data_IF_471605932897
#
_entry.id   IF_471605932897
#
_cell.length_a   1.000
_cell.length_b   1.000
_cell.length_c   1.000
_cell.angle_alpha   90.00
_cell.angle_beta   90.00
_cell.angle_gamma   90.00
#
_symmetry.space_group_name_H-M   'P 1'
#
loop_
_entity.id
_entity.type
_entity.pdbx_description
1 polymer ?
#
# COMPACT_ATOMS: atom_id res chain seq x y z
N UNK A 1 -7.70 -11.70 -35.40
CA UNK A 1 -8.83 -12.34 -35.64
C UNK A 1 -8.79 -12.77 -34.18
N UNK A 2 -10.42 -12.06 -33.81
CA UNK A 2 -11.22 -13.05 -32.29
C UNK A 2 -11.43 -14.35 -31.96
N UNK A 3 -10.48 -14.88 -31.40
CA UNK A 3 -10.42 -16.37 -30.92
C UNK A 3 -12.27 -16.97 -31.09
N UNK A 4 -12.81 -16.07 -31.37
CA UNK A 4 -14.48 -16.30 -31.01
C UNK A 4 -15.25 -15.57 -31.51
N UNK A 5 -16.64 -15.85 -32.26
CA UNK A 5 -17.79 -14.43 -32.89
C UNK A 5 -17.68 -13.62 -31.70
N UNK A 6 -18.05 -12.09 -31.89
CA UNK A 6 -18.03 -11.00 -31.34
C UNK A 6 -19.79 -11.63 -30.75
N UNK A 7 -20.44 -11.53 -29.54
CA UNK A 7 -21.44 -11.47 -28.71
C UNK A 7 -22.02 -9.54 -28.79
N UNK A 8 -23.19 -9.56 -29.34
CA UNK A 8 -23.74 -8.48 -29.15
C UNK A 8 -23.96 -8.16 -27.96
N UNK A 9 -23.71 -6.83 -27.72
CA UNK A 9 -24.24 -5.98 -26.05
C UNK A 9 -26.04 -5.78 -26.10
N UNK A 10 -26.94 -6.28 -25.10
CA UNK A 10 -28.45 -6.64 -25.39
C UNK A 10 -28.73 -5.14 -25.34
N UNK A 11 -29.10 -4.44 -26.00
CA UNK A 11 -30.13 -3.10 -26.20
C UNK A 11 -30.49 -2.62 -24.92
N UNK A 12 -31.54 -3.28 -24.06
CA UNK A 12 -32.42 -2.78 -23.06
C UNK A 12 -31.48 -3.10 -21.80
N UNK A 13 -30.49 -4.47 -21.65
CA UNK A 13 -29.39 -3.93 -20.81
C UNK A 13 -28.26 -2.89 -20.84
N UNK A 14 -28.17 -2.45 -22.11
CA UNK A 14 -26.77 -0.80 -22.25
C UNK A 14 -28.03 -0.23 -21.70
N UNK A 15 -29.30 0.11 -21.77
CA UNK A 15 -30.41 1.09 -21.66
C UNK A 15 -30.15 1.47 -20.30
N UNK A 16 -30.50 0.09 -19.39
CA UNK A 16 -30.41 -0.45 -18.03
C UNK A 16 -29.38 0.20 -17.58
N UNK A 17 -28.07 -0.12 -17.86
CA UNK A 17 -26.85 0.42 -16.94
C UNK A 17 -26.61 1.87 -17.76
N UNK A 18 -26.78 2.23 -18.75
CA UNK A 18 -25.98 3.64 -18.60
C UNK A 18 -26.05 4.81 -18.39
N UNK A 19 -27.31 4.76 -17.36
CA UNK A 19 -27.44 5.79 -16.55
C UNK A 19 -26.24 5.82 -15.24
N UNK A 20 -26.32 4.39 -14.44
CA UNK A 20 -25.53 3.68 -13.72
C UNK A 20 -24.20 4.41 -14.01
N UNK A 21 -23.56 4.05 -15.19
CA UNK A 21 -22.59 4.05 -15.84
C UNK A 21 -21.92 6.00 -15.34
N UNK A 22 -22.96 6.17 -15.84
CA UNK A 22 -22.72 8.09 -15.93
C UNK A 22 -22.68 8.41 -15.07
N UNK A 23 -23.87 8.13 -13.80
CA UNK A 23 -23.56 8.53 -12.37
C UNK A 23 -22.26 8.01 -11.70
N UNK A 24 -21.80 7.25 -12.01
CA UNK A 24 -20.32 6.65 -11.45
C UNK A 24 -19.51 7.34 -11.96
N UNK A 25 -19.32 7.46 -13.11
CA UNK A 25 -18.36 8.19 -13.99
C UNK A 25 -18.11 9.50 -13.36
N UNK A 26 -19.40 10.39 -13.44
CA UNK A 26 -19.49 12.05 -12.81
C UNK A 26 -18.92 12.00 -11.09
N UNK A 27 -18.69 10.70 -10.97
CA UNK A 27 -18.58 10.83 -8.87
C UNK A 27 -16.87 10.77 -9.09
N UNK A 28 -16.69 9.62 -10.01
CA UNK A 28 -15.19 9.13 -10.07
C UNK A 28 -14.14 9.66 -10.96
N UNK A 29 -14.66 10.86 -11.65
CA UNK A 29 -13.73 11.72 -12.41
C UNK A 29 -13.65 13.13 -11.95
N UNK A 30 -13.54 12.75 -10.39
CA UNK A 30 -13.30 14.31 -9.77
C UNK A 30 -12.11 14.41 -9.43
N UNK A 31 -11.19 15.19 -10.02
CA UNK A 31 -10.04 15.51 -9.33
C UNK A 31 -9.61 15.85 -8.33
N UNK A 32 -8.59 15.09 -7.65
CA UNK A 32 -8.59 15.13 -6.26
C UNK A 32 -6.94 15.83 -6.07
N UNK A 33 -6.11 15.44 -7.09
CA UNK A 33 -5.01 16.38 -6.72
C UNK A 33 -3.90 16.06 -8.16
N UNK A 34 -2.35 16.31 -7.97
CA UNK A 34 -1.80 15.85 -8.90
C UNK A 34 -0.40 15.48 -8.37
N UNK A 35 0.33 15.32 -8.88
CA UNK A 35 1.74 14.19 -9.13
C UNK A 35 2.48 15.16 -10.31
N UNK A 36 3.99 15.48 -10.14
CA UNK A 36 4.59 15.84 -11.53
C UNK A 36 5.80 14.21 -11.96
N UNK A 37 5.55 13.09 -11.18
CA UNK A 37 6.15 12.21 -12.23
C UNK A 37 4.99 10.94 -12.03
N UNK A 38 5.83 9.96 -12.44
CA UNK A 38 4.95 8.49 -12.49
C UNK A 38 5.23 7.90 -10.91
N UNK A 39 4.25 7.53 -10.63
CA UNK A 39 3.98 6.56 -9.88
C UNK A 39 3.76 5.14 -9.91
N UNK A 40 4.74 4.20 -9.67
CA UNK A 40 5.00 3.06 -10.19
C UNK A 40 3.76 1.87 -9.29
N UNK A 41 3.40 1.26 -10.00
CA UNK A 41 2.45 0.67 -8.90
C UNK A 41 2.26 -1.24 -10.08
N UNK A 42 2.74 -1.15 -10.90
CA UNK A 42 2.92 -2.10 -11.95
C UNK A 42 3.28 -3.44 -11.19
N UNK A 43 2.52 -5.04 -11.27
CA UNK A 43 2.80 -5.92 -11.01
C UNK A 43 4.00 -6.41 -10.81
N UNK A 44 4.73 -6.60 -12.47
CA UNK A 44 5.90 -6.46 -12.31
C UNK A 44 7.53 -6.02 -11.63
N UNK A 45 6.52 -4.91 -10.87
CA UNK A 45 8.07 -3.79 -10.27
C UNK A 45 7.27 -4.18 -8.52
N UNK A 46 5.96 -4.11 -8.13
CA UNK A 46 5.30 -3.71 -6.85
C UNK A 46 5.85 -5.15 -6.45
N UNK A 47 5.90 -6.43 -6.54
CA UNK A 47 6.11 -7.64 -6.14
C UNK A 47 7.59 -8.17 -6.39
N UNK A 48 8.38 -6.80 -6.64
CA UNK A 48 9.24 -7.52 -6.80
C UNK A 48 10.88 -6.19 -6.23
N UNK A 49 10.31 -5.19 -6.10
CA UNK A 49 11.41 -3.97 -5.77
C UNK A 49 10.33 -2.83 -4.95
N UNK A 50 11.18 -1.99 -4.02
CA UNK A 50 10.13 -1.07 -3.64
C UNK A 50 9.86 0.02 -4.65
N UNK A 51 8.82 0.26 -4.14
CA UNK A 51 8.13 1.47 -5.38
C UNK A 51 7.94 2.46 -4.51
N UNK A 52 7.91 3.66 -5.68
CA UNK A 52 7.07 5.38 -4.90
C UNK A 52 5.88 4.97 -4.78
N UNK A 53 4.97 4.13 -5.37
CA UNK A 53 3.93 3.72 -5.08
C UNK A 53 3.52 3.27 -3.99
N UNK A 54 3.84 2.04 -3.62
CA UNK A 54 4.27 1.91 -1.99
C UNK A 54 4.58 2.65 -0.98
N UNK A 55 5.52 3.53 -1.47
CA UNK A 55 6.03 4.36 -0.15
C UNK A 55 5.17 5.67 -0.07
N UNK A 56 4.32 5.70 -1.51
CA UNK A 56 2.82 7.36 -1.28
C UNK A 56 1.81 6.19 -0.25
N UNK A 57 1.47 4.76 -0.29
CA UNK A 57 0.25 4.27 0.12
C UNK A 57 0.91 4.23 1.73
N UNK A 58 2.32 3.78 1.85
CA UNK A 58 2.18 3.70 3.32
C UNK A 58 2.89 5.00 3.75
N UNK A 59 2.62 6.18 3.69
CA UNK A 59 2.90 7.34 3.98
C UNK A 59 1.62 7.95 4.31
N UNK A 60 0.44 7.40 3.39
CA UNK A 60 -1.13 8.07 3.57
C UNK A 60 -1.23 7.39 5.11
N UNK A 61 -1.03 5.77 4.48
CA UNK A 61 -1.53 5.09 6.14
C UNK A 61 -0.71 5.36 7.35
N UNK A 62 0.58 5.72 7.45
CA UNK A 62 1.51 6.57 8.77
C UNK A 62 0.47 7.78 9.14
N UNK A 63 0.20 8.40 8.41
CA UNK A 63 0.04 9.98 8.38
C UNK A 63 -1.42 9.86 9.10
N UNK A 64 -2.37 8.85 8.75
CA UNK A 64 -3.84 8.66 9.12
C UNK A 64 -3.61 8.21 10.84
N UNK A 65 -2.83 7.02 10.83
CA UNK A 65 -2.49 6.22 12.17
C UNK A 65 -1.61 7.23 13.10
N UNK A 66 -0.82 7.90 12.52
CA UNK A 66 0.61 8.12 13.81
C UNK A 66 1.44 7.57 13.70
N UNK A 67 1.64 6.38 13.06
CA UNK A 67 2.33 5.31 12.54
C UNK A 67 4.15 5.70 12.68
N UNK A 68 5.15 5.09 13.34
CA UNK A 68 6.39 5.15 13.13
C UNK A 68 6.73 4.69 11.63
N UNK A 69 6.42 3.63 11.46
CA UNK A 69 6.62 2.76 9.97
C UNK A 69 5.40 1.79 9.73
N UNK A 70 5.73 1.39 8.48
CA UNK A 70 4.70 0.62 8.10
C UNK A 70 5.06 -0.34 7.10
N UNK A 71 3.88 -1.51 6.86
CA UNK A 71 4.65 -2.24 5.85
C UNK A 71 3.51 -2.74 4.84
N UNK A 72 2.75 -3.41 4.20
CA UNK A 72 1.48 -3.66 3.23
C UNK A 72 2.45 -4.74 2.07
N UNK A 73 1.29 -5.75 1.94
CA UNK A 73 2.05 -6.43 0.58
C UNK A 73 2.17 -6.04 -0.72
N UNK A 74 2.61 -5.76 -1.59
CA UNK A 74 2.70 -5.06 -3.03
C UNK A 74 1.84 -5.78 -3.71
N UNK A 75 0.81 -6.79 -3.55
CA UNK A 75 0.03 -7.69 -3.85
C UNK A 75 -1.31 -6.82 -3.61
N UNK A 76 -1.21 -5.80 -2.71
CA UNK A 76 -2.14 -4.77 -2.54
C UNK A 76 -2.48 -3.83 -3.52
N UNK A 77 -1.26 -3.38 -4.36
CA UNK A 77 -0.89 -2.34 -5.22
C UNK A 77 -1.32 -2.31 -6.69
N UNK A 78 -2.55 -2.33 -7.27
CA UNK A 78 -2.76 -2.91 -8.08
C UNK A 78 -3.36 -2.25 -9.35
N UNK A 79 -2.58 -0.74 -9.36
CA UNK A 79 -2.44 -0.20 -10.70
C UNK A 79 -1.51 0.95 -10.91
N UNK A 80 -0.98 1.86 -11.55
CA UNK A 80 0.15 3.09 -11.64
C UNK A 80 -0.97 3.89 -11.26
N UNK A 81 -0.01 5.22 -11.62
CA UNK A 81 -0.58 6.71 -11.25
C UNK A 81 0.30 7.80 -12.35
N UNK A 82 -0.16 8.01 -13.92
CA UNK A 82 0.93 8.47 -14.61
C UNK A 82 0.81 10.16 -14.35
N UNK A 83 2.18 10.18 -14.96
CA UNK A 83 2.12 12.29 -14.28
C UNK A 83 1.00 12.91 -14.39
N UNK A 84 0.53 14.03 -13.50
CA UNK A 84 -0.63 14.98 -14.28
C UNK A 84 -1.86 14.93 -12.90
N UNK A 85 -2.46 14.84 -13.14
CA UNK A 85 -4.22 15.07 -12.36
C UNK A 85 -4.58 13.79 -12.00
N UNK A 86 -4.78 13.55 -10.92
CA UNK A 86 -5.13 12.63 -10.17
C UNK A 86 -6.82 12.28 -9.92
N UNK A 87 -7.41 11.63 -10.69
CA UNK A 87 -8.70 11.59 -9.74
C UNK A 87 -9.10 11.01 -8.79
N UNK A 88 -10.27 10.41 -8.57
CA UNK A 88 -10.51 9.14 -7.28
C UNK A 88 -10.71 8.15 -8.66
N UNK A 89 -11.39 7.93 -9.09
CA UNK A 89 -11.28 6.83 -10.45
C UNK A 89 -9.60 6.06 -9.84
N UNK A 90 -8.52 6.71 -10.10
CA UNK A 90 -6.81 6.88 -9.89
C UNK A 90 -7.18 6.00 -9.17
N UNK A 91 -7.38 6.29 -7.50
CA UNK A 91 -7.26 5.82 -6.34
C UNK A 91 -8.35 4.53 -6.34
N UNK A 92 -9.11 4.40 -7.20
CA UNK A 92 -10.07 2.98 -6.62
C UNK A 92 -9.48 2.06 -7.94
N UNK A 93 -8.76 3.00 -8.51
CA UNK A 93 -7.88 1.43 -9.25
C UNK A 93 -6.86 0.66 -8.57
N UNK A 94 -5.97 1.62 -7.94
CA UNK A 94 -4.72 1.40 -7.08
C UNK A 94 -5.19 0.69 -6.05
N UNK A 95 -5.91 1.33 -5.38
CA UNK A 95 -7.01 -0.08 -3.66
C UNK A 95 -8.43 -0.18 -4.14
N UNK A 96 -8.26 -1.14 -4.90
CA UNK A 96 -9.92 -1.80 -5.43
C UNK A 96 -10.59 -2.51 -4.35
N UNK A 97 -9.98 -3.32 -3.39
CA UNK A 97 -10.67 -3.99 -2.23
C UNK A 97 -11.12 -3.24 -1.13
N UNK A 98 -11.04 -2.53 -0.96
CA UNK A 98 -11.89 -1.73 0.17
C UNK A 98 -11.17 -2.75 1.73
N UNK A 99 -9.68 -3.04 1.17
CA UNK A 99 -9.01 -2.73 3.02
C UNK A 99 -9.64 -1.67 4.21
N UNK A 100 -9.24 -2.41 5.43
CA UNK A 100 -9.17 -1.39 5.78
C UNK A 100 -8.21 -1.10 6.59
N UNK A 101 -7.35 0.47 6.81
CA UNK A 101 -6.45 0.58 7.92
C UNK A 101 -6.49 0.26 9.28
N UNK A 102 -5.19 -0.65 9.66
CA UNK A 102 -4.95 -0.50 10.83
C UNK A 102 -3.58 -0.64 11.37
N UNK A 103 -4.00 -0.37 12.47
CA UNK A 103 -2.04 -0.32 13.41
C UNK A 103 -2.15 -1.12 14.25
N UNK A 104 -1.25 -1.49 15.03
CA UNK A 104 -0.22 -2.17 16.19
C UNK A 104 0.64 -1.09 16.86
N UNK A 105 0.56 -1.13 18.24
CA UNK A 105 1.75 -0.19 18.76
C UNK A 105 2.34 -2.00 19.66
N UNK A 106 3.66 -2.04 19.26
CA UNK A 106 4.51 -3.40 19.18
C UNK A 106 5.70 -2.87 20.39
N UNK A 107 6.26 -3.80 21.19
CA UNK A 107 7.94 -3.31 21.62
C UNK A 107 8.76 -3.40 20.11
N UNK A 108 9.95 -2.80 20.89
CA UNK A 108 10.73 -3.17 19.74
C UNK A 108 11.64 -4.29 19.51
N UNK A 109 11.42 -4.81 20.18
CA UNK A 109 11.85 -6.68 20.36
C UNK A 109 10.57 -7.06 19.23
N UNK A 110 9.11 -7.38 19.48
CA UNK A 110 8.24 -7.79 18.60
C UNK A 110 8.52 -7.01 17.03
N UNK A 111 8.76 -5.61 17.44
CA UNK A 111 9.32 -5.37 15.94
C UNK A 111 10.62 -5.79 14.89
N UNK A 112 11.63 -6.21 15.46
CA UNK A 112 12.10 -6.89 15.27
C UNK A 112 11.69 -8.67 14.79
N UNK A 113 10.94 -8.93 15.29
CA UNK A 113 10.50 -10.55 15.43
C UNK A 113 9.64 -10.25 14.21
N UNK A 114 8.87 -9.38 13.95
CA UNK A 114 8.06 -8.99 12.65
C UNK A 114 8.76 -8.80 11.69
N UNK A 115 9.36 -7.53 11.37
CA UNK A 115 10.13 -7.55 10.37
C UNK A 115 10.98 -8.74 9.98
N UNK A 116 11.64 -9.52 10.40
CA UNK A 116 12.42 -10.69 10.51
C UNK A 116 11.49 -11.78 9.74
N UNK A 117 10.08 -11.82 9.97
CA UNK A 117 9.54 -12.69 9.33
C UNK A 117 8.87 -12.62 8.41
N UNK A 118 8.25 -11.29 7.82
CA UNK A 118 8.13 -10.54 6.62
C UNK A 118 8.90 -10.49 5.86
N UNK A 119 10.31 -10.05 6.09
CA UNK A 119 11.38 -9.79 5.24
C UNK A 119 11.97 -10.88 4.50
N UNK A 120 11.22 -12.43 5.03
CA UNK A 120 11.02 -13.78 4.17
C UNK A 120 10.34 -13.60 2.79
N UNK A 121 9.38 -12.83 3.08
CA UNK A 121 8.37 -12.73 1.85
C UNK A 121 9.44 -12.79 -0.02
N UNK A 122 9.24 -14.01 -0.59
CA UNK A 122 10.03 -13.73 -1.71
C UNK A 122 9.81 -13.00 -2.54
N UNK A 123 10.35 -12.40 -3.44
CA UNK A 123 10.05 -11.22 -5.11
C UNK A 123 9.12 -12.36 -5.74
N UNK A 124 8.46 -11.89 -7.02
CA UNK A 124 7.64 -12.57 -7.67
C UNK A 124 6.28 -13.24 -7.03
N UNK A 125 5.53 -12.60 -5.86
CA UNK A 125 4.66 -12.94 -4.84
C UNK A 125 4.07 -11.84 -5.05
N UNK A 126 2.62 -11.57 -4.16
CA UNK A 126 1.89 -11.08 -4.10
C UNK A 126 2.22 -10.54 -2.53
N UNK A 127 2.65 -11.53 -1.65
CA UNK A 127 3.29 -12.19 -0.95
C UNK A 127 4.56 -10.51 -0.58
N UNK A 128 5.23 -10.27 -1.63
CA UNK A 128 6.57 -9.17 -1.28
C UNK A 128 5.95 -8.17 -0.86
N UNK A 129 7.06 -7.64 0.48
CA UNK A 129 6.51 -6.63 1.38
C UNK A 129 7.12 -4.83 0.12
N UNK A 130 6.26 -4.28 1.11
CA UNK A 130 6.64 -2.62 0.51
C UNK A 130 7.00 -2.14 1.99
N UNK A 131 7.81 -1.51 2.59
CA UNK A 131 8.12 -0.77 3.58
C UNK A 131 8.01 0.73 3.65
N UNK A 132 7.68 1.40 4.97
CA UNK A 132 8.27 2.85 4.67
C UNK A 132 8.56 3.34 5.99
N UNK A 133 9.78 3.93 6.51
CA UNK A 133 10.74 4.58 7.68
C UNK A 133 11.32 3.11 8.08
N UNK A 134 11.72 2.19 7.28
CA UNK A 134 12.36 0.76 7.57
C UNK A 134 13.86 0.46 6.74
N UNK A 135 14.95 0.44 7.52
CA UNK A 135 15.78 -0.21 6.50
C UNK A 135 16.44 -1.07 7.30
N UNK A 136 17.28 -1.66 6.51
CA UNK A 136 18.08 -3.24 6.95
C UNK A 136 18.86 -4.14 5.58
N UNK A 137 19.65 -4.73 6.39
CA UNK A 137 20.13 -5.43 5.01
C UNK A 137 20.07 -6.83 5.46
N UNK A 138 18.69 -7.58 4.79
CA UNK A 138 18.32 -9.14 4.93
C UNK A 138 19.84 -10.03 4.40
N UNK A 139 20.04 -10.78 5.14
CA UNK A 139 20.89 -11.85 5.04
C UNK A 139 20.68 -13.60 6.08
N UNK A 140 20.54 -14.14 5.22
CA UNK A 140 20.98 -16.18 6.32
C UNK A 140 19.82 -15.99 6.72
N UNK A 141 18.35 -15.22 6.70
CA UNK A 141 17.00 -14.90 7.56
C UNK A 141 17.08 -14.38 8.57
N UNK A 142 18.10 -12.96 8.29
CA UNK A 142 18.28 -12.05 9.60
C UNK A 142 18.13 -10.81 9.27
N UNK A 143 17.87 -9.90 10.25
CA UNK A 143 17.79 -8.21 9.48
C UNK A 143 19.17 -8.09 10.18
N UNK A 144 20.21 -7.14 9.60
CA UNK A 144 21.21 -6.63 9.92
C UNK A 144 21.04 -4.92 9.58
N UNK A 145 21.43 -4.11 10.86
CA UNK A 145 21.46 -2.61 10.62
C UNK A 145 20.07 -2.30 11.08
N UNK A 146 18.78 -2.85 11.12
CA UNK A 146 17.77 -2.73 11.54
C UNK A 146 17.19 -1.34 12.31
N UNK A 147 16.99 -0.24 11.08
CA UNK A 147 16.38 0.84 11.88
C UNK A 147 14.86 1.48 11.68
N UNK A 148 14.42 2.23 12.44
CA UNK A 148 13.51 2.64 12.05
C UNK A 148 13.38 4.21 12.07
N UNK A 149 12.54 5.08 11.26
CA UNK A 149 13.01 6.43 10.90
C UNK A 149 14.63 6.90 10.76
N UNK A 150 15.26 5.89 10.15
CA UNK A 150 16.88 6.16 10.63
C UNK A 150 17.75 5.89 12.07
N UNK A 151 16.81 5.36 12.94
CA UNK A 151 17.54 5.11 14.29
C UNK A 151 17.60 3.28 14.43
N UNK A 152 18.62 2.74 15.27
CA UNK A 152 18.41 1.37 15.41
C UNK A 152 16.91 1.14 16.07
N UNK A 153 16.53 -0.12 16.11
CA UNK A 153 15.45 -0.10 17.12
C UNK A 153 15.94 -0.41 18.49
N UNK A 154 15.69 0.01 19.33
CA UNK A 154 15.14 -0.04 20.86
C UNK A 154 14.41 -1.05 21.12
N UNK A 155 14.68 -2.44 21.79
CA UNK A 155 14.06 -3.45 22.50
C UNK A 155 12.68 -2.95 22.94
N UNK A 156 13.22 -1.85 24.40
CA UNK A 156 12.50 -1.29 24.89
C UNK A 156 11.52 -0.13 24.94
N UNK A 157 11.42 0.17 23.36
CA UNK A 157 10.60 1.32 22.60
C UNK A 157 9.58 0.67 22.22
N UNK A 158 8.34 1.82 22.94
CA UNK A 158 7.14 0.84 21.33
C UNK A 158 7.48 1.98 20.24
N UNK A 159 7.36 0.93 19.11
CA UNK A 159 6.94 1.67 18.35
C UNK A 159 5.11 1.56 17.51
N UNK A 160 4.66 2.40 16.69
CA UNK A 160 3.63 2.32 15.95
C UNK A 160 3.41 1.63 14.70
N UNK A 161 3.13 0.55 14.31
CA UNK A 161 3.20 -0.26 12.65
C UNK A 161 1.73 0.38 12.03
N UNK A 162 1.73 0.58 11.20
CA UNK A 162 0.33 0.87 9.85
C UNK A 162 0.50 -0.37 8.96
N UNK A 163 -0.65 -0.98 8.54
CA UNK A 163 -0.62 -2.04 7.79
C UNK A 163 -2.20 -2.22 7.94
N UNK A 164 -2.78 -3.64 6.62
CA UNK A 164 -4.12 -3.27 6.01
C UNK A 164 -4.73 -4.41 6.85
N UNK A 165 -6.02 -4.29 6.75
CA UNK A 165 -6.49 -5.56 7.75
C UNK A 165 -6.39 -7.13 6.81
N UNK A 166 -6.31 -7.01 5.84
CA UNK A 166 -5.67 -8.37 4.77
C UNK A 166 -4.23 -8.37 6.12
N UNK A 167 -3.40 -7.90 5.71
CA UNK A 167 -2.48 -8.43 6.59
C UNK A 167 -2.00 -8.58 7.70
N UNK A 168 -2.78 -7.83 8.76
CA UNK A 168 -2.72 -7.87 10.36
C UNK A 168 -3.57 -9.00 10.68
N UNK A 169 -4.61 -9.72 9.82
CA UNK A 169 -4.99 -11.05 10.22
C UNK A 169 -4.40 -12.39 9.77
N UNK A 170 -3.28 -11.89 8.62
CA UNK A 170 -2.75 -12.87 8.37
C UNK A 170 -2.15 -13.19 7.13
N UNK A 171 -3.29 -12.52 6.32
CA UNK A 171 -2.89 -12.30 4.62
C UNK A 171 -1.99 -12.57 4.33
N UNK A 172 -1.88 -13.43 2.69
CA UNK A 172 -0.09 -13.32 2.64
C UNK A 172 0.81 -13.98 3.36
N UNK A 173 0.30 -14.65 4.69
CA UNK A 173 1.36 -15.45 5.15
C UNK A 173 2.09 -14.95 6.40
N UNK A 174 1.66 -13.27 6.02
CA UNK A 174 2.22 -12.22 7.30
C UNK A 174 1.98 -12.80 8.65
N UNK A 175 2.58 -12.46 9.75
CA UNK A 175 1.97 -12.81 11.29
C UNK A 175 1.37 -12.26 11.72
N UNK A 176 -0.07 -12.85 12.05
CA UNK A 176 -1.30 -12.06 12.48
C UNK A 176 -1.04 -11.24 14.03
N UNK A 177 -1.37 -10.21 13.88
CA UNK A 177 -1.23 -9.17 14.62
C UNK A 177 -2.56 -8.82 15.25
N UNK A 178 -3.81 -9.17 14.73
CA UNK A 178 -5.12 -9.03 15.28
C UNK A 178 -5.26 -8.80 16.99
N UNK A 179 -4.87 -9.99 17.07
CA UNK A 179 -5.43 -10.46 18.91
C UNK A 179 -3.73 -9.43 19.62
N UNK A 180 -3.16 -9.08 18.66
CA UNK A 180 -2.33 -8.23 19.85
C UNK A 180 -3.53 -6.80 20.96
N UNK A 181 -2.56 -6.73 22.04
CA UNK A 181 -3.50 -6.01 22.81
C UNK A 181 -3.32 -4.59 22.28
N UNK A 182 -2.04 -4.23 21.72
CA UNK A 182 -2.15 -2.54 21.12
C UNK A 182 -2.62 -2.84 20.08
N UNK A 183 -3.09 -3.75 18.97
CA UNK A 183 -4.01 -3.42 17.83
C UNK A 183 -5.40 -2.99 17.99
N UNK A 184 -5.57 -2.11 16.68
CA UNK A 184 -6.64 -1.31 16.47
C UNK A 184 -6.77 -1.34 15.00
N UNK A 185 -8.06 -1.76 14.54
CA UNK A 185 -8.92 -1.50 13.35
C UNK A 185 -9.58 -0.33 13.45
N UNK A 186 -8.99 0.91 12.73
CA UNK A 186 -9.41 1.83 12.57
C UNK A 186 -11.05 2.30 11.96
N UNK A 187 -11.40 1.16 11.06
CA UNK A 187 -12.72 1.93 10.16
C UNK A 187 -12.33 2.32 9.07
N UNK A 188 -11.32 3.15 8.71
CA UNK A 188 -11.16 3.58 7.87
C UNK A 188 -10.88 2.86 6.40
N UNK A 189 -10.82 3.20 5.53
CA UNK A 189 -11.19 2.01 4.08
C UNK A 189 -9.40 2.80 3.10
N UNK A 190 -8.67 1.92 2.46
CA UNK A 190 -7.31 1.71 1.91
C UNK A 190 -7.43 3.17 1.20
N UNK A 191 -8.31 2.96 0.22
CA UNK A 191 -8.27 4.39 -0.69
C UNK A 191 -9.39 5.63 -0.62
N UNK A 192 -10.02 5.63 0.52
CA UNK A 192 -10.20 6.81 1.23
C UNK A 192 -8.74 7.27 1.87
N UNK A 193 -8.15 6.52 2.77
CA UNK A 193 -7.36 7.43 3.04
C UNK A 193 -5.91 7.44 2.47
N UNK A 194 -5.46 7.02 1.57
CA UNK A 194 -5.00 7.78 -0.19
C UNK A 194 -5.71 8.91 -0.71
N UNK A 195 -6.63 8.47 -0.67
CA UNK A 195 -7.36 9.90 -1.34
C UNK A 195 -7.40 11.34 -0.47
N UNK A 196 -7.65 10.99 1.08
CA UNK A 196 -7.41 12.33 1.43
C UNK A 196 -6.43 12.79 2.09
N UNK A 197 -5.12 12.06 1.74
CA UNK A 197 -3.55 12.58 1.71
C UNK A 197 -3.26 13.05 0.82
N UNK A 198 -3.79 12.75 -0.67
CA UNK A 198 -3.35 13.16 -2.04
C UNK A 198 -4.04 14.56 -1.80
N UNK A 199 -5.62 14.83 -1.15
CA UNK A 199 -6.02 15.95 -1.17
C UNK A 199 -5.25 17.21 -0.58
N UNK A 200 -4.82 16.73 0.73
CA UNK A 200 -3.76 17.65 1.79
C UNK A 200 -2.53 17.54 1.28
N UNK A 201 -1.41 16.82 0.34
CA UNK A 201 -0.45 17.30 -0.25
C UNK A 201 -0.33 17.05 -1.21
N UNK A 202 -1.35 17.93 -2.10
CA UNK A 202 -1.53 18.05 -3.70
C UNK A 202 -0.71 19.54 -3.86
N UNK A 203 -0.03 19.82 -4.60
CA UNK A 203 0.76 18.77 -5.72
C UNK A 203 2.07 17.74 -5.19
N UNK A 204 1.96 16.84 -5.64
CA UNK A 204 3.16 15.62 -4.96
C UNK A 204 4.05 15.95 -5.69
N UNK A 205 4.91 15.30 -5.00
CA UNK A 205 6.18 15.07 -5.77
C UNK A 205 6.87 14.20 -5.90
N UNK A 206 7.07 13.14 -7.10
CA UNK A 206 6.96 11.88 -6.88
C UNK A 206 8.62 11.43 -6.79
N UNK A 207 9.08 12.27 -6.82
CA UNK A 207 10.85 12.12 -6.47
C UNK A 207 10.85 12.17 -4.46
N UNK A 208 9.91 12.48 -4.13
CA UNK A 208 9.99 12.62 -2.90
C UNK A 208 9.59 11.20 -2.19
N UNK A 209 9.20 10.21 -2.60
CA UNK A 209 8.42 8.53 -2.44
C UNK A 209 9.27 8.07 -3.01
N UNK A 210 10.62 8.43 -3.65
CA UNK A 210 11.38 7.17 -4.46
C UNK A 210 12.47 6.71 -3.54
N UNK A 211 12.25 4.98 -3.75
CA UNK A 211 12.91 3.99 -2.66
C UNK A 211 14.55 4.36 -2.89
N UNK A 212 15.35 4.52 -1.91
CA UNK A 212 16.70 4.66 -2.17
C UNK A 212 17.67 3.42 -1.52
N UNK A 213 17.12 2.29 -1.64
CA UNK A 213 17.70 1.28 -1.03
C UNK A 213 17.45 1.07 0.22
N UNK A 214 16.55 1.43 1.36
CA UNK A 214 16.78 1.72 2.57
C UNK A 214 16.69 0.02 3.04
N UNK A 215 16.29 -1.10 2.06
CA UNK A 215 15.96 -2.33 2.53
C UNK A 215 16.86 -3.31 1.37
N UNK A 216 17.37 -4.35 1.53
CA UNK A 216 17.75 -5.03 0.48
C UNK A 216 17.89 -6.15 1.08
N UNK A 217 18.04 -6.91 0.08
CA UNK A 217 18.36 -8.96 0.14
C UNK A 217 19.56 -9.38 -0.55
N UNK A 218 20.61 -10.30 0.29
CA UNK A 218 21.76 -10.45 -0.12
C UNK A 218 21.41 -12.71 -0.15
#
# INVERSE_FOLDING_TARGET
>A
MLYTPQIAENPQMMSLLTPFQNKGKAQLQVKIGSVNGHLEGDRSKVRFVQTNMGHLLLAAQMARSNADFAVMSGGGIRDSIEAGDITYKDVMKVQPFGNVLTYVDMSGKEVVDYLTAVAQMKPDSGAYPQFANVSFVAKDGKLNDLKIKGEPVDPAKTYRMATLSFNATGGDGYPNIADKPGYVNTGFIDAEVLKEYIEKNSPLDAAAYEPKGEVSWQ
#
